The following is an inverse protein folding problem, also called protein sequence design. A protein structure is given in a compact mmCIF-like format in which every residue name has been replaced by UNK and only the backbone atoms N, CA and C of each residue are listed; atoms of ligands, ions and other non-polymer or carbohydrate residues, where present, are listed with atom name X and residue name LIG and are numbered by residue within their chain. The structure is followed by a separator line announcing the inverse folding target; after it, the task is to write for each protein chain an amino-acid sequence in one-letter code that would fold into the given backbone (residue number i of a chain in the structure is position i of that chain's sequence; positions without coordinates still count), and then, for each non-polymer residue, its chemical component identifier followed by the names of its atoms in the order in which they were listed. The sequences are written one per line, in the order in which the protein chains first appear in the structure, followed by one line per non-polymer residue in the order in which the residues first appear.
data_IF_425694620713
#
_entry.id   IF_425694620713
#
_cell.length_a   1.000
_cell.length_b   1.000
_cell.length_c   1.000
_cell.angle_alpha   90.00
_cell.angle_beta   90.00
_cell.angle_gamma   90.00
#
_symmetry.space_group_name_H-M   'P 1'
#
loop_
_entity.id
_entity.type
_entity.pdbx_description
1 polymer ?
#
# COMPACT_ATOMS: atom_id res chain seq x y z
N UNK A 1 3.76 -17.89 -25.91
CA UNK A 1 2.95 -17.79 -25.01
C UNK A 1 2.06 -16.30 -24.83
N UNK A 2 1.22 -16.32 -24.08
CA UNK A 2 0.69 -14.91 -24.60
C UNK A 2 1.25 -13.95 -22.88
N UNK A 3 1.33 -12.47 -23.06
CA UNK A 3 1.53 -11.53 -22.31
C UNK A 3 0.60 -11.53 -20.94
N UNK A 4 -0.57 -11.69 -21.09
CA UNK A 4 -1.61 -11.40 -20.52
C UNK A 4 -3.01 -12.46 -20.29
N UNK A 5 -3.87 -12.36 -19.28
CA UNK A 5 -4.99 -13.19 -19.41
C UNK A 5 -6.13 -12.97 -20.52
N UNK A 6 -5.98 -11.12 -20.18
CA UNK A 6 -7.03 -10.83 -21.45
C UNK A 6 -6.38 -9.55 -21.99
N UNK A 7 -6.48 -9.22 -23.08
CA UNK A 7 -5.86 -7.96 -23.91
C UNK A 7 -6.79 -6.86 -23.22
N UNK A 8 -6.03 -5.84 -23.19
CA UNK A 8 -6.93 -4.48 -22.63
C UNK A 8 -7.68 -3.82 -23.80
N UNK A 9 -8.24 -2.92 -23.42
CA UNK A 9 -9.25 -2.26 -24.25
C UNK A 9 -9.01 -0.77 -24.18
N UNK A 10 -9.54 0.04 -25.14
CA UNK A 10 -9.10 1.12 -25.09
C UNK A 10 -9.79 1.98 -23.95
N UNK A 11 -11.09 1.54 -23.77
CA UNK A 11 -11.84 2.24 -22.29
C UNK A 11 -11.20 2.10 -20.96
N UNK A 12 -10.33 1.27 -21.00
CA UNK A 12 -9.51 1.49 -19.44
C UNK A 12 -8.44 2.45 -19.32
N UNK A 13 -8.49 2.88 -20.46
CA UNK A 13 -7.13 3.92 -20.58
C UNK A 13 -7.50 5.13 -20.82
N UNK A 14 -8.92 5.12 -21.12
CA UNK A 14 -9.52 6.03 -20.96
C UNK A 14 -10.09 6.11 -19.53
N UNK A 15 -10.73 5.38 -18.88
CA UNK A 15 -11.51 5.53 -17.25
C UNK A 15 -9.85 5.90 -16.98
N UNK A 16 -8.06 5.97 -16.81
CA UNK A 16 -7.15 6.28 -16.54
C UNK A 16 -6.97 7.46 -16.74
N UNK A 17 -7.46 8.00 -17.21
CA UNK A 17 -7.16 9.30 -17.95
C UNK A 17 -8.46 10.15 -17.12
N UNK A 18 -9.51 9.87 -17.40
CA UNK A 18 -10.48 10.80 -16.26
C UNK A 18 -10.16 10.12 -14.74
N UNK A 19 -10.05 9.36 -14.22
CA UNK A 19 -9.10 9.52 -13.05
C UNK A 19 -7.77 10.23 -12.44
N UNK A 20 -6.71 10.42 -13.54
CA UNK A 20 -5.84 11.29 -13.79
C UNK A 20 -6.83 12.73 -13.56
N UNK A 21 -7.97 13.11 -14.19
CA UNK A 21 -8.04 14.39 -14.64
C UNK A 21 -9.18 14.66 -13.55
N UNK A 22 -9.60 13.43 -12.80
CA UNK A 22 -10.42 14.17 -11.17
C UNK A 22 -9.42 13.87 -10.08
N UNK A 23 -8.20 13.68 -10.25
CA UNK A 23 -7.67 14.36 -8.99
C UNK A 23 -6.68 15.27 -9.64
N UNK A 24 -6.51 16.00 -10.58
CA UNK A 24 -6.25 17.30 -11.03
C UNK A 24 -7.00 18.33 -10.64
N UNK A 25 -8.21 18.02 -10.93
CA UNK A 25 -9.55 18.95 -10.61
C UNK A 25 -9.87 18.95 -9.01
N UNK A 26 -9.55 18.21 -8.28
CA UNK A 26 -9.65 18.02 -6.51
C UNK A 26 -8.40 19.31 -6.23
N UNK A 27 -7.34 18.59 -7.06
CA UNK A 27 -6.10 19.71 -6.30
C UNK A 27 -6.27 20.64 -6.66
N UNK A 28 -6.77 21.35 -7.47
CA UNK A 28 -6.92 23.01 -7.60
C UNK A 28 -8.21 23.28 -7.11
N UNK A 29 -8.80 22.54 -6.45
CA UNK A 29 -10.16 23.04 -5.75
C UNK A 29 -11.73 22.49 -6.44
N UNK A 30 -11.56 22.54 -7.81
CA UNK A 30 -12.57 22.24 -8.56
C UNK A 30 -13.46 20.55 -8.16
N UNK A 31 -13.93 21.01 -7.40
CA UNK A 31 -14.81 19.64 -6.99
C UNK A 31 -16.02 19.27 -7.84
N UNK A 32 -16.59 19.83 -8.63
CA UNK A 32 -17.44 19.90 -9.34
C UNK A 32 -17.08 18.89 -10.64
N UNK A 33 -16.28 19.41 -11.25
CA UNK A 33 -15.10 19.09 -12.76
C UNK A 33 -14.82 17.75 -11.76
N UNK A 34 -13.88 17.43 -10.78
CA UNK A 34 -13.57 15.77 -10.24
C UNK A 34 -14.66 14.57 -9.59
N UNK A 35 -15.61 15.19 -9.40
CA UNK A 35 -17.24 14.84 -9.42
C UNK A 35 -17.68 14.12 -10.75
N UNK A 36 -17.60 15.18 -12.07
CA UNK A 36 -18.05 14.73 -13.14
C UNK A 36 -16.94 13.52 -14.10
N UNK A 37 -15.27 13.85 -13.56
CA UNK A 37 -14.19 13.12 -13.83
C UNK A 37 -14.84 11.47 -13.44
N UNK A 38 -14.75 11.49 -12.05
CA UNK A 38 -14.72 10.11 -11.37
C UNK A 38 -15.88 9.45 -11.70
N UNK A 39 -17.25 10.14 -11.94
CA UNK A 39 -18.18 9.36 -12.49
C UNK A 39 -17.98 8.45 -14.07
N UNK A 40 -17.27 9.39 -14.57
CA UNK A 40 -16.50 9.09 -16.27
C UNK A 40 -15.78 7.88 -16.05
N UNK A 41 -15.33 7.91 -14.86
CA UNK A 41 -14.25 6.63 -14.99
C UNK A 41 -14.66 5.73 -14.42
N UNK A 42 -16.47 5.40 -13.67
CA UNK A 42 -17.34 4.17 -13.58
C UNK A 42 -17.67 4.02 -14.30
N UNK A 43 -16.85 3.30 -15.74
CA UNK A 43 -17.41 2.61 -16.87
C UNK A 43 -17.68 1.17 -17.03
N UNK A 44 -19.10 0.93 -17.40
CA UNK A 44 -19.87 0.01 -17.60
C UNK A 44 -18.92 -1.07 -18.07
N UNK A 45 -18.60 -1.07 -19.34
CA UNK A 45 -17.60 -1.06 -20.36
C UNK A 45 -16.35 -2.34 -19.43
N UNK A 46 -15.69 -1.37 -19.30
CA UNK A 46 -14.78 -1.73 -18.20
C UNK A 46 -15.12 -2.47 -16.74
N UNK A 47 -15.74 -2.93 -16.53
CA UNK A 47 -16.40 -3.64 -15.72
C UNK A 47 -17.02 -5.00 -16.22
N UNK A 48 -17.51 -4.83 -17.48
CA UNK A 48 -18.10 -6.00 -18.30
C UNK A 48 -16.78 -6.98 -18.59
N UNK A 49 -15.82 -6.06 -18.83
CA UNK A 49 -14.21 -6.50 -18.89
C UNK A 49 -13.37 -7.27 -18.39
N UNK A 50 -13.60 -6.59 -17.01
CA UNK A 50 -13.13 -6.95 -15.98
C UNK A 50 -13.46 -8.16 -15.35
N UNK A 51 -14.71 -8.00 -14.94
CA UNK A 51 -15.36 -8.99 -13.79
C UNK A 51 -15.17 -10.79 -14.49
N UNK A 52 -15.37 -10.93 -15.77
CA UNK A 52 -15.71 -12.49 -15.40
C UNK A 52 -14.42 -13.19 -15.79
N UNK A 53 -12.97 -12.43 -15.94
CA UNK A 53 -11.70 -12.77 -16.08
C UNK A 53 -11.22 -13.14 -14.43
N UNK A 54 -11.70 -11.88 -13.36
CA UNK A 54 -11.26 -11.92 -12.50
C UNK A 54 -12.36 -13.19 -11.31
N UNK A 55 -13.67 -13.08 -11.53
CA UNK A 55 -14.85 -14.22 -10.85
C UNK A 55 -14.97 -15.34 -11.01
N UNK A 56 -14.24 -15.59 -12.14
CA UNK A 56 -13.67 -17.60 -12.86
C UNK A 56 -13.01 -17.80 -13.44
N UNK A 57 -12.03 -17.52 -12.16
CA UNK A 57 -10.09 -17.91 -12.79
C UNK A 57 -10.43 -19.13 -13.25
N UNK A 58 -10.67 -20.11 -13.14
CA UNK A 58 -10.99 -21.46 -13.62
C UNK A 58 -10.90 -21.38 -15.28
N UNK A 59 -11.78 -20.48 -15.68
CA UNK A 59 -12.42 -20.19 -16.84
C UNK A 59 -10.72 -19.88 -17.78
N UNK A 60 -9.79 -19.37 -17.01
CA UNK A 60 -8.63 -18.46 -17.72
C UNK A 60 -7.23 -19.53 -17.86
N UNK A 61 -7.85 -20.89 -17.80
CA UNK A 61 -6.79 -22.08 -17.86
C UNK A 61 -7.29 -22.12 -19.50
N UNK A 62 -5.63 -22.47 -20.03
CA UNK A 62 -5.86 -23.04 -21.38
C UNK A 62 -5.31 -24.82 -21.00
N UNK A 63 -4.12 -24.79 -20.13
CA UNK A 63 -3.80 -26.22 -19.98
C UNK A 63 -4.24 -27.05 -18.78
N UNK A 64 -5.02 -27.50 -18.32
CA UNK A 64 -4.99 -28.15 -16.86
C UNK A 64 -3.63 -28.33 -16.61
N UNK A 65 -3.27 -29.19 -17.02
CA UNK A 65 -2.30 -30.13 -16.37
C UNK A 65 -1.11 -30.30 -17.29
N UNK A 66 -0.08 -29.45 -17.27
CA UNK A 66 0.88 -29.44 -18.23
C UNK A 66 2.24 -29.98 -17.34
N UNK A 67 2.77 -30.85 -18.45
CA UNK A 67 4.03 -32.02 -18.07
C UNK A 67 4.77 -31.56 -16.99
N UNK A 68 5.12 -32.24 -15.99
CA UNK A 68 6.07 -31.37 -14.85
C UNK A 68 5.47 -30.00 -13.88
N UNK A 69 4.63 -29.81 -14.37
CA UNK A 69 4.21 -27.87 -13.65
C UNK A 69 3.11 -28.44 -12.39
N UNK A 70 1.91 -29.16 -12.69
CA UNK A 70 0.92 -28.40 -12.58
C UNK A 70 1.05 -29.23 -10.39
N UNK A 71 2.14 -30.14 -10.41
CA UNK A 71 2.43 -30.19 -9.20
C UNK A 71 2.40 -29.55 -7.99
N UNK A 72 1.22 -29.94 -6.49
CA UNK A 72 1.09 -28.13 -5.81
C UNK A 72 2.10 -29.13 -4.44
N UNK A 73 2.69 -27.89 -4.06
CA UNK A 73 3.77 -28.28 -2.67
C UNK A 73 2.55 -28.78 -1.24
N UNK A 74 2.63 -30.33 -0.71
CA UNK A 74 2.15 -29.80 0.52
C UNK A 74 2.03 -29.26 1.36
N UNK A 75 0.70 -28.47 2.00
CA UNK A 75 0.12 -27.30 2.42
C UNK A 75 1.96 -27.61 3.93
N UNK A 76 2.21 -28.47 4.36
CA UNK A 76 3.01 -28.80 5.51
C UNK A 76 4.68 -27.99 5.03
N UNK A 77 4.88 -28.31 4.08
CA UNK A 77 6.26 -28.63 3.55
C UNK A 77 6.01 -26.23 2.90
N UNK A 78 4.97 -25.61 2.37
CA UNK A 78 5.14 -24.70 2.10
C UNK A 78 5.60 -23.36 2.98
N UNK A 79 5.96 -22.48 2.67
CA UNK A 79 6.34 -21.75 3.47
C UNK A 79 5.11 -20.96 4.23
N UNK A 80 5.36 -20.78 5.80
CA UNK A 80 4.03 -20.96 6.55
C UNK A 80 2.86 -19.43 6.23
N UNK A 81 4.35 -17.96 5.99
CA UNK A 81 3.70 -16.99 5.69
C UNK A 81 3.63 -16.54 4.41
N UNK A 82 2.63 -16.39 3.45
CA UNK A 82 2.26 -16.46 1.99
C UNK A 82 2.21 -14.48 2.23
N UNK A 83 2.35 -13.91 3.54
CA UNK A 83 2.01 -12.63 3.01
C UNK A 83 3.58 -11.39 2.49
N UNK A 84 2.82 -10.90 2.02
CA UNK A 84 4.39 -9.57 1.46
C UNK A 84 4.87 -8.63 2.16
N UNK A 85 6.18 -9.29 2.64
CA UNK A 85 6.67 -7.63 3.58
C UNK A 85 6.34 -6.29 3.18
N UNK A 86 6.62 -5.32 4.13
CA UNK A 86 6.30 -4.16 3.23
C UNK A 86 7.49 -3.52 2.74
N UNK A 87 8.71 -4.25 2.62
CA UNK A 87 10.18 -4.10 2.46
C UNK A 87 9.91 -4.31 1.19
N UNK A 88 9.20 -5.69 0.94
CA UNK A 88 9.31 -6.22 -0.42
C UNK A 88 8.25 -5.61 -1.63
N UNK A 89 7.26 -5.61 -1.03
CA UNK A 89 6.07 -4.56 -1.49
C UNK A 89 6.72 -2.62 -2.19
N UNK A 90 7.29 -2.19 -1.36
CA UNK A 90 8.06 -1.06 -1.32
C UNK A 90 9.57 -1.16 -2.90
N UNK A 91 9.89 -2.39 -2.96
CA UNK A 91 11.01 -2.91 -3.56
C UNK A 91 10.61 -2.94 -4.78
N UNK A 92 9.40 -4.15 -4.93
CA UNK A 92 8.58 -4.14 -6.33
C UNK A 92 8.09 -3.09 -6.79
N UNK A 93 7.36 -2.32 -6.28
CA UNK A 93 6.65 -1.02 -6.75
C UNK A 93 7.73 -0.03 -7.15
N UNK A 94 8.80 0.18 -6.50
CA UNK A 94 9.48 0.58 -7.06
C UNK A 94 11.11 -0.04 -8.61
N UNK A 95 10.77 -1.24 -8.38
CA UNK A 95 11.12 -1.83 -9.78
C UNK A 95 10.26 -1.68 -10.94
N UNK A 96 8.97 -1.55 -10.58
CA UNK A 96 7.87 -1.75 -11.51
C UNK A 96 6.78 -0.59 -12.06
N UNK A 97 6.77 0.21 -11.03
CA UNK A 97 6.09 1.03 -10.95
C UNK A 97 4.99 0.89 -11.27
N UNK A 98 3.61 2.27 -11.34
CA UNK A 98 2.15 1.69 -11.16
C UNK A 98 1.96 1.39 -12.73
N UNK A 99 2.31 0.04 -13.35
CA UNK A 99 1.92 -0.40 -14.39
C UNK A 99 2.29 -2.09 -14.17
N UNK A 100 0.94 -2.37 -14.75
CA UNK A 100 0.60 -3.87 -14.60
C UNK A 100 1.56 -4.37 -15.15
N UNK A 101 2.42 -5.65 -14.38
CA UNK A 101 3.93 -6.62 -15.16
C UNK A 101 3.00 -7.56 -16.07
N UNK A 102 1.83 -7.80 -16.39
CA UNK A 102 1.12 -8.77 -17.25
C UNK A 102 0.46 -7.94 -18.94
N UNK A 103 -0.76 -7.26 -18.22
CA UNK A 103 -0.71 -6.64 -19.48
C UNK A 103 -0.88 -4.91 -19.68
N UNK A 104 -0.03 -4.67 -18.87
CA UNK A 104 0.72 -3.34 -19.33
C UNK A 104 -0.79 -2.41 -18.70
N UNK A 105 -1.58 -2.29 -18.32
CA UNK A 105 -2.71 -0.98 -17.82
C UNK A 105 -2.38 -0.81 -16.81
N UNK A 106 -2.36 0.90 -16.57
CA UNK A 106 -1.70 1.54 -15.17
C UNK A 106 -2.81 0.91 -14.01
N UNK A 107 -1.99 0.96 -13.44
CA UNK A 107 -2.29 0.75 -11.60
C UNK A 107 -2.47 1.72 -10.28
N UNK A 108 -3.43 1.30 -10.09
CA UNK A 108 -3.51 2.57 -8.75
C UNK A 108 -3.76 2.01 -7.17
N UNK A 109 -2.90 2.45 -6.33
CA UNK A 109 -3.02 1.34 -4.62
C UNK A 109 -4.76 1.99 -4.45
N UNK A 110 -4.90 0.91 -3.48
CA UNK A 110 -6.01 0.86 -2.85
C UNK A 110 -6.12 2.08 -1.71
N UNK A 111 -5.08 2.55 -1.16
CA UNK A 111 -5.18 3.55 -0.28
C UNK A 111 -4.99 4.97 -1.22
N UNK A 112 -5.07 5.18 -2.24
CA UNK A 112 -5.46 6.52 -2.85
C UNK A 112 -6.90 6.42 -3.34
N UNK A 113 -7.63 4.72 -4.01
CA UNK A 113 -9.36 5.23 -3.63
C UNK A 113 -9.59 4.84 -2.63
N UNK A 114 -9.52 4.87 -1.32
CA UNK A 114 -9.64 5.30 -0.21
C UNK A 114 -9.86 6.57 0.27
N UNK A 115 -8.73 7.41 -0.16
CA UNK A 115 -8.97 8.89 -0.35
C UNK A 115 -10.08 9.40 -1.32
N UNK A 116 -10.06 9.21 -2.41
CA UNK A 116 -11.12 9.74 -3.48
C UNK A 116 -12.23 9.36 -3.18
N UNK A 117 -12.49 8.12 -2.56
CA UNK A 117 -13.95 7.35 -1.61
C UNK A 117 -14.18 8.27 -0.33
N UNK A 118 -13.32 8.83 0.08
CA UNK A 118 -13.88 9.65 1.60
C UNK A 118 -13.89 11.13 0.89
N UNK A 119 -13.84 11.33 -0.01
CA UNK A 119 -14.04 12.58 -0.72
C UNK A 119 -15.11 13.02 -1.57
N UNK A 120 -15.36 11.63 -2.28
CA UNK A 120 -16.68 11.78 -3.44
C UNK A 120 -17.23 10.41 -3.04
N UNK A 121 -17.82 9.97 -1.95
CA UNK A 121 -18.80 8.88 -2.11
C UNK A 121 -19.76 8.17 -2.67
N UNK A 122 -20.73 9.41 -3.38
CA UNK A 122 -21.34 8.92 -4.58
C UNK A 122 -21.30 8.75 -6.03
N UNK A 123 -19.59 9.43 -6.16
CA UNK A 123 -19.53 8.82 -7.47
C UNK A 123 -17.88 7.89 -7.32
N UNK A 124 -17.51 7.45 -6.26
CA UNK A 124 -16.56 6.35 -5.93
C UNK A 124 -17.36 5.43 -5.11
N UNK A 125 -18.18 4.71 -5.70
CA UNK A 125 -18.80 3.95 -4.63
C UNK A 125 -18.02 2.66 -4.13
N UNK A 126 -17.63 2.30 -3.16
CA UNK A 126 -17.12 0.83 -2.59
C UNK A 126 -18.04 0.32 -1.74
N UNK A 127 -18.82 -0.97 -2.01
CA UNK A 127 -19.06 -2.26 -1.01
C UNK A 127 -18.73 -3.18 -1.38
N UNK A 128 -17.90 -3.74 -0.03
CA UNK A 128 -16.80 -5.01 0.04
C UNK A 128 -18.04 -6.01 -0.20
N UNK A 129 -19.43 -5.75 -0.16
CA UNK A 129 -20.48 -7.15 -0.17
C UNK A 129 -20.90 -7.20 -1.19
N UNK A 130 -20.50 -6.20 -2.57
CA UNK A 130 -21.19 -6.38 -3.90
C UNK A 130 -20.30 -5.51 -4.50
N UNK A 131 -19.42 -6.63 -5.20
CA UNK A 131 -18.99 -6.16 -6.18
C UNK A 131 -19.20 -5.11 -7.25
N UNK A 132 -20.30 -5.55 -7.71
CA UNK A 132 -21.23 -4.93 -8.75
C UNK A 132 -21.73 -3.32 -8.36
N UNK A 133 -21.29 -3.52 -7.15
CA UNK A 133 -21.68 -1.71 -6.49
C UNK A 133 -20.68 -1.02 -6.63
N UNK A 134 -19.48 -1.79 -6.49
CA UNK A 134 -17.60 -1.05 -6.58
C UNK A 134 -17.52 0.03 -7.82
N UNK A 135 -16.69 1.52 -7.96
CA UNK A 135 -16.24 1.87 -9.07
C UNK A 135 -15.46 1.10 -9.92
N UNK A 136 -15.95 1.09 -11.22
CA UNK A 136 -15.21 -0.29 -12.09
C UNK A 136 -13.93 0.36 -12.46
N UNK A 137 -13.48 1.52 -12.82
CA UNK A 137 -12.35 2.48 -13.13
C UNK A 137 -11.35 1.69 -12.04
N UNK A 138 -11.55 1.86 -10.35
CA UNK A 138 -10.78 1.88 -9.51
C UNK A 138 -10.76 0.07 -9.01
N UNK A 139 -11.91 -0.83 -9.68
CA UNK A 139 -11.48 -2.25 -9.68
C UNK A 139 -10.78 -2.45 -10.39
N UNK A 140 -10.93 -2.24 -11.73
CA UNK A 140 -9.73 -2.33 -13.18
C UNK A 140 -8.37 -2.11 -12.98
N UNK A 141 -8.31 -0.90 -12.48
CA UNK A 141 -6.97 -0.72 -12.17
C UNK A 141 -6.18 -0.57 -10.36
N UNK A 142 -7.17 -1.42 -9.90
CA UNK A 142 -6.21 -1.96 -8.58
C UNK A 142 -5.10 -2.66 -8.45
N UNK A 143 -4.25 -2.06 -7.97
CA UNK A 143 -2.54 -2.54 -7.86
C UNK A 143 -2.73 -3.85 -6.95
N UNK A 144 -1.82 -4.77 -7.17
CA UNK A 144 -2.33 -6.18 -6.67
C UNK A 144 -0.63 -6.37 -6.56
N UNK A 145 0.01 -7.38 -5.51
CA UNK A 145 1.08 -7.76 -5.64
C UNK A 145 1.39 -9.71 -6.40
N UNK A 146 1.07 -9.82 -6.69
CA UNK A 146 1.32 -10.99 -7.35
C UNK A 146 2.57 -12.36 -7.09
N UNK A 147 1.90 -13.35 -7.08
CA UNK A 147 3.11 -14.07 -6.89
C UNK A 147 3.41 -14.96 -8.08
N UNK A 148 4.48 -15.08 -8.94
CA UNK A 148 4.64 -15.25 -10.60
C UNK A 148 4.61 -16.59 -10.25
N UNK A 149 5.30 -17.17 -9.46
CA UNK A 149 5.62 -18.76 -8.87
C UNK A 149 4.13 -18.73 -8.04
N UNK A 150 2.94 -19.18 -7.66
CA UNK A 150 2.37 -19.41 -6.92
C UNK A 150 2.93 -19.98 -5.64
N UNK A 151 2.66 -19.73 -4.63
CA UNK A 151 2.48 -20.16 -2.97
C UNK A 151 2.15 -21.82 -2.96
N UNK A 152 1.14 -21.63 -3.47
CA UNK A 152 0.11 -23.61 -4.05
C UNK A 152 1.88 -24.53 -4.85
N UNK A 153 2.52 -23.67 -5.39
CA UNK A 153 4.02 -24.29 -6.01
C UNK A 153 4.87 -24.15 -5.35
N UNK A 154 5.32 -23.44 -4.31
CA UNK A 154 6.49 -23.42 -3.51
C UNK A 154 6.77 -22.51 -3.83
N UNK A 155 6.24 -21.02 -4.25
CA UNK A 155 6.17 -19.78 -4.75
C UNK A 155 6.10 -18.40 -3.13
N UNK A 156 7.90 -18.39 -3.09
CA UNK A 156 7.94 -17.30 -1.89
C UNK A 156 7.59 -15.76 -2.35
N UNK A 157 7.48 -15.33 -1.01
CA UNK A 157 6.93 -13.49 -0.80
C UNK A 157 8.13 -12.48 -1.01
N UNK A 158 8.93 -12.96 -1.97
CA UNK A 158 10.01 -12.83 -1.91
C UNK A 158 10.50 -11.44 -3.67
N UNK A 159 11.43 -10.36 -3.65
CA UNK A 159 11.06 -9.53 -4.68
C UNK A 159 11.47 -9.96 -6.26
N UNK A 160 12.02 -11.31 -6.03
CA UNK A 160 12.04 -11.92 -7.47
C UNK A 160 10.72 -12.73 -7.76
N UNK A 161 10.11 -12.93 -7.07
CA UNK A 161 8.46 -13.75 -7.37
C UNK A 161 7.76 -12.87 -7.55
N UNK A 162 7.74 -11.56 -6.69
CA UNK A 162 6.60 -10.80 -6.26
C UNK A 162 6.79 -9.52 -7.78
N UNK A 163 5.54 -9.36 -8.75
CA UNK A 163 5.47 -8.65 -9.20
C UNK A 163 4.15 -7.89 -8.96
N UNK A 164 3.85 -6.35 -9.59
CA UNK A 164 2.78 -4.89 -9.77
C UNK A 164 2.03 -5.81 -10.87
N UNK A 165 0.89 -5.86 -10.81
CA UNK A 165 -0.15 -6.48 -10.89
C UNK A 165 -1.61 -5.82 -11.10
N UNK A 166 -2.65 -5.57 -12.02
CA UNK A 166 -3.90 -5.48 -11.98
C UNK A 166 -4.77 -6.13 -11.12
N UNK A 167 -5.53 -6.30 -10.79
CA UNK A 167 -6.65 -6.85 -10.01
C UNK A 167 -6.84 -8.08 -10.79
N UNK A 168 -7.23 -7.63 -12.33
CA UNK A 168 -7.91 -8.94 -13.16
C UNK A 168 -6.58 -10.10 -13.17
N UNK A 169 -5.37 -9.03 -13.25
CA UNK A 169 -4.16 -10.13 -13.74
C UNK A 169 -4.16 -11.11 -12.74
N UNK A 170 -4.31 -10.60 -11.36
CA UNK A 170 -3.55 -11.53 -10.20
C UNK A 170 -4.71 -12.11 -9.12
N UNK A 171 -6.46 -12.05 -9.69
CA UNK A 171 -7.05 -12.63 -9.10
C UNK A 171 -7.52 -13.59 -10.23
N UNK A 172 -7.45 -13.28 -11.00
CA UNK A 172 -7.57 -14.26 -12.50
C UNK A 172 -6.42 -15.02 -12.68
N UNK A 173 -5.48 -15.05 -12.43
CA UNK A 173 -3.99 -15.91 -12.39
C UNK A 173 -4.36 -16.77 -11.02
N UNK A 174 -5.08 -16.47 -9.91
CA UNK A 174 -5.59 -17.15 -8.93
C UNK A 174 -4.24 -17.92 -8.30
N UNK A 175 -4.63 -19.58 -8.08
CA UNK A 175 -3.35 -20.18 -7.74
C UNK A 175 -2.44 -20.91 -9.08
N UNK A 176 -2.67 -20.53 -10.66
CA UNK A 176 -3.10 -20.96 -11.69
C UNK A 176 -1.01 -20.66 -11.66
N UNK A 177 -0.37 -21.87 -12.51
CA UNK A 177 1.12 -21.75 -13.02
C UNK A 177 1.03 -20.52 -14.90
N UNK A 178 1.70 -19.89 -14.82
CA UNK A 178 2.17 -19.57 -15.91
C UNK A 178 1.74 -20.81 -16.96
N UNK A 179 2.68 -21.66 -17.05
CA UNK A 179 2.14 -22.81 -18.07
C UNK A 179 0.79 -23.15 -18.29
N UNK A 180 -0.37 -23.00 -16.95
CA UNK A 180 -1.50 -23.11 -16.83
C UNK A 180 -2.39 -22.37 -17.58
N UNK A 181 -2.18 -21.08 -17.85
CA UNK A 181 -2.17 -19.77 -18.08
C UNK A 181 -2.02 -19.77 -19.45
N UNK A 182 -1.20 -20.39 -20.47
CA UNK A 182 -0.17 -20.09 -21.38
C UNK A 182 0.66 -18.87 -21.92
N UNK A 183 0.66 -18.34 -20.30
CA UNK A 183 1.55 -16.90 -20.10
C UNK A 183 3.15 -17.00 -19.89
N UNK A 184 3.47 -16.12 -20.54
CA UNK A 184 4.73 -15.68 -20.67
C UNK A 184 5.24 -15.17 -19.15
N UNK A 185 6.54 -15.52 -18.89
CA UNK A 185 7.02 -15.10 -17.72
C UNK A 185 6.83 -13.06 -17.77
N UNK A 186 6.56 -12.82 -16.79
CA UNK A 186 6.64 -10.93 -16.79
C UNK A 186 7.85 -10.96 -15.99
N UNK A 187 8.48 -11.40 -16.19
CA UNK A 187 9.99 -10.72 -15.07
C UNK A 187 11.43 -11.24 -16.22
N UNK A 188 11.07 -12.12 -17.37
CA UNK A 188 12.00 -12.21 -18.56
C UNK A 188 11.63 -10.74 -19.11
N UNK A 189 10.99 -9.77 -19.05
CA UNK A 189 10.66 -8.47 -19.77
C UNK A 189 11.28 -7.52 -18.96
N UNK A 190 11.83 -6.52 -19.38
CA UNK A 190 12.25 -5.47 -18.54
C UNK A 190 11.26 -4.38 -17.93
N UNK A 191 10.91 -4.07 -16.81
CA UNK A 191 10.01 -2.96 -16.62
C UNK A 191 9.88 -1.76 -17.39
N UNK A 192 8.54 -1.48 -17.86
CA UNK A 192 8.39 0.03 -18.63
C UNK A 192 7.82 0.67 -17.34
N UNK A 193 8.95 1.72 -17.46
CA UNK A 193 8.57 3.05 -17.19
C UNK A 193 7.45 3.80 -17.91
N UNK A 194 6.39 4.37 -16.87
CA UNK A 194 5.06 5.35 -18.01
C UNK A 194 5.54 6.91 -17.02
N UNK A 195 4.98 8.05 -17.08
CA UNK A 195 4.64 9.27 -16.57
C UNK A 195 3.49 8.96 -15.93
N UNK A 196 3.06 7.59 -15.87
CA UNK A 196 1.79 7.71 -14.73
C UNK A 196 2.22 7.26 -13.39
N UNK A 197 1.59 8.36 -12.69
CA UNK A 197 1.91 8.32 -10.89
C UNK A 197 1.30 7.61 -10.20
N UNK A 198 0.96 6.79 -10.59
CA UNK A 198 -0.47 5.91 -9.56
C UNK A 198 -1.64 7.09 -9.07
N UNK A 199 -1.37 8.36 -9.37
CA UNK A 199 -2.50 9.20 -8.75
C UNK A 199 -2.00 9.43 -7.38
N UNK A 200 -0.52 9.29 -7.12
CA UNK A 200 -0.15 9.13 -5.98
C UNK A 200 -0.50 10.89 -5.17
N UNK A 201 -0.32 11.71 -6.21
CA UNK A 201 -0.50 13.00 -5.89
C UNK A 201 -1.45 13.38 -5.32
N UNK A 202 -2.45 12.49 -4.91
CA UNK A 202 -3.37 12.49 -4.06
C UNK A 202 -3.31 12.47 -2.59
N UNK A 203 -2.36 11.28 -2.42
CA UNK A 203 -1.77 10.95 -0.79
C UNK A 203 -0.64 12.21 -0.45
N UNK A 204 0.15 12.85 -1.67
CA UNK A 204 0.72 14.01 -1.29
C UNK A 204 -0.01 15.02 -0.61
N UNK A 205 -1.49 15.50 -1.39
CA UNK A 205 -1.88 16.28 -0.79
C UNK A 205 -2.35 16.49 0.43
N UNK A 206 -2.95 15.35 0.51
CA UNK A 206 -3.57 14.96 2.26
C UNK A 206 -2.10 15.36 3.34
N UNK A 207 -1.35 14.53 2.71
CA UNK A 207 0.26 14.61 3.37
C UNK A 207 0.70 15.87 4.32
N UNK A 208 0.74 16.89 2.72
CA UNK A 208 0.88 18.46 3.18
C UNK A 208 -0.32 18.82 4.01
N UNK A 209 -1.35 19.14 3.99
CA UNK A 209 -2.76 19.40 4.40
C UNK A 209 -2.51 19.00 6.21
N UNK A 210 -2.34 17.95 6.26
CA UNK A 210 -2.02 17.18 7.99
C UNK A 210 -0.26 18.09 8.73
N UNK A 211 0.21 18.49 7.60
CA UNK A 211 1.03 19.29 7.98
C UNK A 211 1.03 20.77 8.42
N UNK A 212 0.28 21.37 7.59
CA UNK A 212 -0.17 23.07 7.31
C UNK A 212 -1.17 22.83 8.51
N UNK A 213 -1.98 22.20 9.07
CA UNK A 213 -3.21 21.90 9.68
C UNK A 213 -2.25 22.01 11.54
N UNK A 214 -0.96 21.67 11.41
CA UNK A 214 -0.20 22.05 12.88
C UNK A 214 -0.18 22.93 13.29
N UNK A 215 -0.72 23.48 14.84
CA UNK A 215 -0.53 25.29 14.72
C UNK A 215 0.74 25.92 15.13
N UNK A 216 0.59 27.07 14.63
CA UNK A 216 2.39 27.89 14.70
C UNK A 216 2.37 27.48 16.55
N UNK A 217 3.74 27.58 16.96
CA UNK A 217 4.02 27.28 18.00
C UNK A 217 3.73 28.98 19.44
N UNK A 218 3.04 29.22 19.72
CA UNK A 218 2.95 30.90 20.31
C UNK A 218 3.83 30.62 21.16
N UNK A 219 4.57 31.88 21.04
CA UNK A 219 5.74 32.66 21.62
C UNK A 219 4.94 32.76 23.57
N UNK A 220 5.70 32.28 24.00
CA UNK A 220 5.68 31.94 25.77
C UNK A 220 4.81 33.53 26.47
N UNK A 221 3.94 33.18 27.25
CA UNK A 221 3.43 34.30 28.16
C UNK A 221 2.64 33.31 29.36
N UNK A 222 3.58 33.73 30.68
CA UNK A 222 3.63 32.93 32.16
C UNK A 222 1.96 33.87 32.44
N UNK A 223 1.34 33.16 33.36
CA UNK A 223 0.86 32.77 34.55
C UNK A 223 -0.72 32.39 34.85
N UNK A 224 -0.57 31.49 36.14
CA UNK A 224 -1.81 31.82 36.41
C UNK A 224 -2.81 30.56 36.36
N UNK A 225 -2.24 29.25 36.70
CA UNK A 225 -3.28 28.07 37.04
C UNK A 225 -4.73 28.43 37.76
N UNK A 226 -5.92 27.84 37.79
CA UNK A 226 -6.58 26.65 38.59
C UNK A 226 -6.23 24.96 38.37
N UNK A 227 -6.03 24.40 39.16
CA UNK A 227 -5.54 22.64 38.50
C UNK A 227 -6.73 21.82 38.71
N UNK A 228 -6.40 21.12 38.39
CA UNK A 228 -6.69 19.16 38.32
C UNK A 228 -6.78 18.37 36.97
N UNK A 229 -6.54 17.45 36.59
CA UNK A 229 -5.88 16.48 37.70
C UNK A 229 -4.17 15.71 36.98
N UNK A 230 -3.38 15.41 38.00
CA UNK A 230 -2.79 14.35 37.19
C UNK A 230 -1.91 14.37 35.70
N UNK A 231 -1.00 15.40 35.87
CA UNK A 231 0.14 15.24 34.71
C UNK A 231 1.33 13.98 35.36
N UNK A 232 1.51 12.73 34.37
CA UNK A 232 2.51 12.13 34.91
C UNK A 232 3.72 12.57 34.00
N UNK A 233 4.59 12.98 34.67
CA UNK A 233 6.16 13.80 34.10
C UNK A 233 6.46 12.94 32.87
N UNK A 234 6.77 13.28 32.00
CA UNK A 234 6.98 12.57 30.62
C UNK A 234 8.40 11.97 30.91
N UNK A 235 8.47 10.37 30.41
CA UNK A 235 9.99 10.42 30.06
C UNK A 235 10.67 10.39 28.65
N UNK A 236 12.20 10.83 29.13
CA UNK A 236 13.21 11.01 28.02
C UNK A 236 14.41 9.72 28.03
N UNK A 237 14.30 8.88 27.15
CA UNK A 237 14.71 7.99 26.90
C UNK A 237 16.24 7.81 25.46
N UNK A 238 17.28 7.70 25.38
CA UNK A 238 17.55 7.45 24.31
C UNK A 238 17.70 5.98 23.75
N UNK A 239 17.12 5.45 22.04
CA UNK A 239 17.32 4.57 21.73
C UNK A 239 18.32 4.54 21.18
N UNK A 240 19.32 3.72 20.99
CA UNK A 240 20.91 3.28 19.99
C UNK A 240 20.05 2.65 18.82
N UNK A 241 20.70 2.82 17.67
CA UNK A 241 20.54 2.62 16.18
C UNK A 241 19.12 2.56 16.37
N UNK A 242 18.16 3.40 16.81
CA UNK A 242 17.03 3.69 16.41
C UNK A 242 16.92 4.37 15.10
N UNK A 243 15.68 4.02 14.41
CA UNK A 243 15.80 5.08 13.37
C UNK A 243 14.03 6.04 12.62
N UNK A 244 14.05 6.96 11.91
CA UNK A 244 12.43 7.66 11.49
C UNK A 244 12.41 6.82 10.16
N UNK A 245 11.30 7.06 9.88
CA UNK A 245 10.63 6.98 8.43
C UNK A 245 9.08 6.37 8.46
N UNK A 246 8.98 7.83 7.17
CA UNK A 246 7.09 7.61 7.31
C UNK A 246 6.57 8.45 8.25
N UNK A 247 6.99 8.79 9.25
CA UNK A 247 6.07 9.35 10.80
C UNK A 247 5.92 8.47 11.66
N UNK A 248 7.18 7.79 11.55
CA UNK A 248 7.02 7.01 12.77
C UNK A 248 8.61 6.43 13.05
N UNK A 249 8.90 6.45 14.84
CA UNK A 249 10.30 5.35 15.20
C UNK A 249 10.68 4.51 14.93
N UNK A 250 11.46 3.23 14.56
CA UNK A 250 11.44 2.63 14.81
C UNK A 250 12.70 2.27 15.72
N UNK A 251 12.45 1.54 16.32
CA UNK A 251 13.77 0.78 17.49
C UNK A 251 14.56 -0.45 17.19
N UNK A 252 15.67 -0.59 16.92
CA UNK A 252 16.53 -1.96 17.45
C UNK A 252 15.62 -2.76 18.31
N UNK A 253 15.46 -4.25 18.21
CA UNK A 253 14.89 -5.30 19.04
C UNK A 253 14.93 -4.56 20.55
N UNK A 254 14.14 -4.53 21.03
CA UNK A 254 14.31 -4.47 22.46
C UNK A 254 13.30 -5.87 23.17
N UNK A 255 14.75 -6.36 24.28
CA UNK A 255 14.61 -7.75 24.63
C UNK A 255 13.74 -8.49 23.37
N UNK A 256 14.63 -8.61 22.23
CA UNK A 256 14.55 -9.34 21.12
C UNK A 256 13.23 -9.39 20.17
N UNK A 257 11.91 -7.96 20.51
CA UNK A 257 11.23 -7.92 19.62
C UNK A 257 11.33 -6.30 19.16
N UNK A 258 11.03 -6.30 17.86
CA UNK A 258 11.37 -4.62 17.29
C UNK A 258 9.95 -4.04 17.48
N UNK A 259 9.93 -2.67 17.70
CA UNK A 259 8.94 -1.52 18.37
C UNK A 259 9.16 -0.40 17.26
N UNK A 260 7.75 0.08 17.45
CA UNK A 260 7.75 1.33 16.18
C UNK A 260 6.68 2.14 16.94
N UNK A 261 6.88 3.58 17.11
CA UNK A 261 6.62 4.58 17.77
C UNK A 261 5.68 5.55 16.93
N UNK A 262 4.24 5.51 16.79
CA UNK A 262 3.73 6.75 15.70
C UNK A 262 3.91 8.18 16.33
N UNK A 263 4.87 8.48 15.17
CA UNK A 263 5.19 10.26 15.48
C UNK A 263 4.10 10.82 15.33
N UNK A 264 3.33 11.75 16.55
CA UNK A 264 2.00 12.39 16.98
C UNK A 264 2.16 13.78 17.85
N UNK A 265 1.59 14.24 18.51
CA UNK A 265 1.63 15.17 19.48
C UNK A 265 1.72 14.44 21.13
N UNK A 266 1.65 13.50 21.22
CA UNK A 266 2.12 12.53 22.24
C UNK A 266 3.58 11.94 22.27
N UNK A 267 4.23 12.27 21.42
CA UNK A 267 5.63 11.21 20.79
C UNK A 267 6.81 12.63 20.45
N UNK A 268 7.65 12.92 21.17
CA UNK A 268 8.60 13.72 20.40
C UNK A 268 10.01 12.57 20.43
N UNK A 269 10.59 13.22 18.76
CA UNK A 269 11.60 12.45 19.17
C UNK A 269 13.11 13.05 18.46
N UNK A 270 14.17 13.05 18.97
CA UNK A 270 15.22 13.93 18.12
C UNK A 270 16.29 13.01 17.92
N UNK A 271 17.17 13.31 16.73
CA UNK A 271 18.31 12.47 16.73
C UNK A 271 19.75 12.71 17.69
N UNK A 272 20.03 11.83 18.38
CA UNK A 272 21.07 11.88 19.55
C UNK A 272 22.62 10.69 18.46
N UNK A 273 23.68 11.45 19.29
CA UNK A 273 24.81 10.57 18.52
C UNK A 273 25.49 10.26 20.02
N UNK A 274 25.45 9.36 20.80
CA UNK A 274 26.25 8.98 22.08
C UNK A 274 27.26 8.10 21.76
N UNK A 275 28.28 8.24 22.28
CA UNK A 275 29.61 7.19 22.25
C UNK A 275 29.93 6.77 20.67
N UNK A 276 29.67 7.69 19.82
CA UNK A 276 29.76 7.09 18.85
C UNK A 276 28.77 6.44 18.18
N UNK A 277 27.55 6.18 19.04
CA UNK A 277 26.49 5.56 18.27
C UNK A 277 25.13 6.09 18.26
N UNK A 278 24.89 6.17 16.59
CA UNK A 278 23.44 6.71 16.28
C UNK A 278 22.07 6.37 16.07
N UNK A 279 21.40 7.08 17.12
CA UNK A 279 19.90 7.08 17.04
C UNK A 279 19.17 7.63 17.66
N UNK A 280 17.92 7.91 18.38
CA UNK A 280 16.63 8.91 18.58
C UNK A 280 16.69 9.35 20.17
N UNK A 281 16.73 10.18 20.90
CA UNK A 281 15.73 10.49 22.20
C UNK A 281 14.13 10.40 21.81
N UNK A 282 13.85 9.52 22.48
CA UNK A 282 12.25 9.39 22.41
C UNK A 282 11.80 9.97 24.07
N UNK A 283 11.02 11.26 23.90
CA UNK A 283 10.30 11.81 24.67
C UNK A 283 8.49 11.24 24.98
N UNK A 284 7.73 10.68 25.54
CA UNK A 284 6.68 10.15 25.76
C UNK A 284 6.29 10.58 26.85
N UNK A 285 4.95 10.29 26.92
CA UNK A 285 3.97 9.97 28.06
C UNK A 285 4.39 8.33 28.96
N UNK A 286 5.04 7.87 29.91
CA UNK A 286 5.35 6.31 30.38
C UNK A 286 4.29 5.24 30.28
N UNK A 287 3.32 5.61 30.22
CA UNK A 287 1.78 4.59 29.74
C UNK A 287 2.38 4.13 28.01
N UNK A 288 2.77 4.92 27.46
CA UNK A 288 3.13 4.68 25.62
C UNK A 288 4.28 3.57 25.82
N UNK A 289 4.80 3.79 26.80
CA UNK A 289 5.88 3.01 26.51
C UNK A 289 5.57 1.07 27.69
N UNK A 290 4.88 1.36 28.34
CA UNK A 290 4.68 0.21 29.03
C UNK A 290 3.39 -0.73 27.88
N UNK A 291 2.61 0.05 27.56
CA UNK A 291 1.46 -0.49 26.44
C UNK A 291 2.32 -0.95 25.05
N UNK A 292 3.48 -0.78 25.19
CA UNK A 292 4.57 -1.78 24.63
C UNK A 292 5.52 -2.81 24.24
N UNK A 293 5.51 -2.99 25.91
CA UNK A 293 5.95 -4.05 26.92
C UNK A 293 7.46 -3.31 26.87
N UNK A 294 7.57 -2.54 26.90
CA UNK A 294 8.91 -1.07 27.78
C UNK A 294 8.70 -0.82 28.69
N UNK A 295 9.32 -1.61 29.55
CA UNK A 295 9.37 -0.75 31.10
C UNK A 295 10.33 0.40 30.94
N UNK A 296 9.80 1.71 31.15
CA UNK A 296 11.26 2.72 31.18
C UNK A 296 13.04 2.37 31.73
N UNK A 297 12.62 1.31 32.33
CA UNK A 297 13.96 1.48 32.69
C UNK A 297 15.08 0.59 32.06
N UNK A 298 14.52 -0.11 30.90
CA UNK A 298 15.20 -0.87 29.94
C UNK A 298 15.76 -0.14 28.62
N UNK A 299 15.68 1.45 28.65
CA UNK A 299 16.16 1.73 27.76
C UNK A 299 17.31 3.28 28.65
N UNK A 300 18.04 3.20 27.57
CA UNK A 300 19.25 3.42 28.61
C UNK A 300 18.49 5.63 28.46
N UNK A 301 18.72 6.20 29.86
CA UNK A 301 18.57 7.39 30.14
C UNK A 301 19.50 8.04 29.49
N UNK A 302 18.39 9.32 29.14
CA UNK A 302 18.61 10.41 27.73
C UNK A 302 20.02 11.39 28.06
#
# INVERSE_FOLDING_TARGET
MKNCIKTPIPEIYEAAEQLSAAVDAHLVGDTGLAREQFRRADSRIVWEWTNPAWSRPDKNVLVPKPLGDSRTVPKAERVPDRSIAPHVRKAVLRRDGHRCRYCGIPVVDAAIRKIAHRHYPEVVPWNPRDNAAEHAGFQCLWLQYDHVVPHSHGGRSTADNVVICCALCNFGKDRFTLRQLGLADPRDRAPVRTDWDGLERLREAMSVRVAAQSPPGTPGRDSGSPGTPDGGALVSRFLPGAWTSAGYLFTPPVQGKERWFRLDQSISVEPVERAGVKGYRLRCDPAILRRRGIEPGLLDEA
#
